data_IF_935154978465
#
_entry.id   IF_935154978465
#
_cell.length_a   1.000
_cell.length_b   1.000
_cell.length_c   1.000
_cell.angle_alpha   90.00
_cell.angle_beta   90.00
_cell.angle_gamma   90.00
#
_symmetry.space_group_name_H-M   'P 1'
#
loop_
_entity.id
_entity.type
_entity.pdbx_description
1 polymer ?
#
# COMPACT_ATOMS: atom_id res chain seq x y z
N UNK A 1 -1.42 22.11 2.87
CA UNK A 1 -1.29 20.74 3.28
C UNK A 1 -0.83 20.16 1.58
N UNK A 2 0.72 19.91 1.45
CA UNK A 2 1.10 18.99 0.33
C UNK A 2 1.19 17.23 0.55
N UNK A 3 -0.05 17.09 -0.36
CA UNK A 3 -0.70 15.65 -0.29
C UNK A 3 0.12 14.54 -0.99
N UNK A 4 0.75 15.35 -2.18
CA UNK A 4 1.79 14.64 -3.15
C UNK A 4 2.49 13.72 -2.27
N UNK A 5 3.44 14.93 -1.61
CA UNK A 5 4.78 14.45 -0.50
C UNK A 5 4.45 13.29 0.05
N UNK A 6 3.31 13.32 0.82
CA UNK A 6 2.57 12.19 1.84
C UNK A 6 2.63 10.80 0.95
N UNK A 7 1.72 10.74 -0.50
CA UNK A 7 1.60 9.98 -1.28
C UNK A 7 2.86 9.42 -1.51
N UNK A 8 4.13 10.21 -2.16
CA UNK A 8 5.21 9.18 -2.61
C UNK A 8 5.69 8.94 -1.53
N UNK A 9 5.75 9.26 0.27
CA UNK A 9 6.52 8.58 1.37
C UNK A 9 5.91 7.24 1.29
N UNK A 10 4.06 7.21 1.28
CA UNK A 10 3.98 6.03 2.12
C UNK A 10 3.45 5.04 1.02
N UNK A 11 4.44 5.27 -0.56
CA UNK A 11 4.12 3.86 -1.51
C UNK A 11 4.90 2.58 -1.38
N UNK A 12 4.51 1.62 -2.07
CA UNK A 12 4.93 0.68 -1.76
C UNK A 12 6.57 0.65 -2.02
N UNK A 13 6.80 1.26 -3.47
CA UNK A 13 8.52 1.25 -3.92
C UNK A 13 9.32 1.45 -2.55
N UNK A 14 8.85 2.51 -1.65
CA UNK A 14 9.47 2.48 -0.82
C UNK A 14 9.71 1.47 0.42
N UNK A 15 8.40 0.84 0.79
CA UNK A 15 8.55 -0.30 1.42
C UNK A 15 9.71 -1.54 0.50
N UNK A 16 9.50 -1.71 -0.80
CA UNK A 16 11.09 -2.44 -1.46
C UNK A 16 11.92 -2.24 -1.05
N UNK A 17 12.14 -0.89 -1.30
CA UNK A 17 13.84 -0.19 -0.62
C UNK A 17 14.11 -0.38 0.79
N UNK A 18 13.31 -0.48 1.75
CA UNK A 18 13.48 -0.87 3.43
C UNK A 18 13.56 -2.16 3.13
N UNK A 19 13.11 -3.00 2.79
CA UNK A 19 12.75 -4.51 2.30
C UNK A 19 14.63 -4.99 1.53
N UNK A 20 14.76 -4.17 0.49
CA UNK A 20 15.98 -4.13 0.08
C UNK A 20 17.13 -3.64 0.87
N UNK A 21 17.03 -2.57 1.12
CA UNK A 21 18.09 -2.36 2.41
C UNK A 21 18.67 -3.26 3.43
N UNK A 22 17.49 -3.90 4.16
CA UNK A 22 17.40 -4.67 5.25
C UNK A 22 18.00 -6.03 4.78
N UNK A 23 17.79 -6.67 3.31
CA UNK A 23 17.75 -7.76 3.28
C UNK A 23 18.51 -8.59 1.83
N UNK A 24 19.04 -7.18 1.10
CA UNK A 24 19.93 -7.52 0.56
C UNK A 24 21.22 -6.68 0.59
N UNK A 25 21.23 -5.14 1.13
CA UNK A 25 22.42 -4.78 1.37
C UNK A 25 23.19 -4.86 3.07
N UNK A 26 22.01 -5.52 3.60
CA UNK A 26 22.37 -5.81 4.98
C UNK A 26 22.39 -4.42 5.58
N UNK A 27 21.95 -3.31 5.51
CA UNK A 27 22.50 -2.21 6.59
C UNK A 27 22.02 -2.27 7.94
N UNK A 28 22.70 -2.55 8.82
CA UNK A 28 21.86 -2.29 10.04
C UNK A 28 21.34 -1.35 10.40
N UNK A 29 21.58 -0.36 10.00
CA UNK A 29 20.41 0.59 10.00
C UNK A 29 18.55 0.76 9.56
N UNK A 30 19.10 -0.15 8.40
CA UNK A 30 17.36 -0.73 8.51
C UNK A 30 16.70 -2.32 8.94
N UNK A 31 17.64 -2.60 9.72
CA UNK A 31 17.31 -3.82 10.87
C UNK A 31 16.01 -3.48 11.55
N UNK A 32 14.76 -4.61 11.06
CA UNK A 32 13.58 -4.54 11.42
C UNK A 32 12.84 -3.58 11.24
N UNK A 33 12.86 -3.85 9.83
CA UNK A 33 11.99 -2.66 9.27
C UNK A 33 10.68 -3.18 8.84
N UNK A 34 10.17 -4.64 9.32
CA UNK A 34 9.34 -5.34 8.66
C UNK A 34 7.96 -4.24 8.84
N UNK A 35 7.94 -4.09 10.43
CA UNK A 35 7.13 -3.52 10.54
C UNK A 35 6.29 -2.30 9.68
N UNK A 36 7.18 -1.28 9.84
CA UNK A 36 7.06 -0.46 8.89
C UNK A 36 6.67 -0.47 7.59
N UNK A 37 7.49 -1.36 6.41
CA UNK A 37 7.35 -2.20 5.30
C UNK A 37 5.85 -2.83 5.44
N UNK A 38 5.32 -3.35 6.22
CA UNK A 38 4.17 -3.76 6.62
C UNK A 38 2.93 -2.57 6.49
N UNK A 39 3.21 -1.63 7.05
CA UNK A 39 2.08 -0.51 7.53
C UNK A 39 2.49 0.06 6.00
N UNK A 40 3.22 0.54 5.55
CA UNK A 40 3.78 1.29 4.24
C UNK A 40 2.78 0.62 2.92
N UNK A 41 2.65 -0.89 2.88
CA UNK A 41 1.96 -1.81 2.46
C UNK A 41 0.28 -1.72 2.31
N UNK A 42 -0.47 -1.07 3.16
CA UNK A 42 -1.39 -1.45 4.04
C UNK A 42 -1.48 0.13 3.45
N UNK A 43 -1.27 1.44 3.71
CA UNK A 43 -1.73 2.56 3.47
C UNK A 43 -1.28 2.82 2.18
N UNK A 44 -0.41 2.08 1.30
CA UNK A 44 -0.24 2.36 -0.12
C UNK A 44 -1.80 1.56 -0.85
N UNK A 45 -1.93 0.41 -0.20
CA UNK A 45 -3.28 0.27 -0.50
C UNK A 45 -4.58 0.42 -0.50
N UNK A 46 -4.43 0.91 0.79
CA UNK A 46 -5.98 1.70 1.03
C UNK A 46 -5.82 3.00 0.11
N UNK A 47 -4.70 3.94 0.24
CA UNK A 47 -4.86 4.98 -0.67
C UNK A 47 -5.37 4.69 -2.19
N UNK A 48 -4.94 3.42 -3.05
CA UNK A 48 -4.96 3.08 -4.19
C UNK A 48 -6.75 2.66 -4.27
N UNK A 49 -7.18 1.89 -3.29
CA UNK A 49 -8.64 1.95 -3.65
C UNK A 49 -9.28 2.38 -2.92
N UNK A 50 -8.93 3.67 -2.04
CA UNK A 50 -9.96 5.01 -1.76
C UNK A 50 -10.03 5.78 -2.88
N UNK A 51 -8.70 6.27 -3.77
CA UNK A 51 -8.57 6.79 -4.59
C UNK A 51 -8.78 6.21 -6.14
N UNK A 52 -9.16 5.37 -6.51
CA UNK A 52 -9.48 4.53 -7.81
C UNK A 52 -10.16 4.68 -8.90
N UNK A 53 -9.38 6.01 -9.49
CA UNK A 53 -9.97 7.05 -10.69
C UNK A 53 -8.94 6.77 -11.89
N UNK A 54 -7.84 6.27 -12.09
CA UNK A 54 -6.67 6.40 -13.06
C UNK A 54 -7.22 5.60 -13.88
N UNK A 55 -7.85 6.10 -15.14
CA UNK A 55 -8.18 5.05 -16.31
C UNK A 55 -6.95 4.36 -17.06
N UNK A 56 -5.77 4.92 -16.70
CA UNK A 56 -4.57 4.21 -16.97
C UNK A 56 -4.13 3.15 -15.62
N UNK A 57 -4.77 3.34 -14.81
CA UNK A 57 -4.09 2.99 -13.63
C UNK A 57 -4.75 1.16 -13.68
N UNK A 58 -4.03 0.55 -13.45
CA UNK A 58 -3.79 -1.09 -13.16
C UNK A 58 -4.75 -1.16 -11.77
N UNK A 59 -4.99 -2.67 -11.87
CA UNK A 59 -5.38 -3.30 -10.50
C UNK A 59 -6.21 -2.18 -9.84
N UNK A 60 -6.14 -1.80 -8.56
CA UNK A 60 -6.95 -1.14 -7.55
C UNK A 60 -6.88 0.47 -7.64
N UNK A 61 -5.64 0.95 -8.51
CA UNK A 61 -5.49 2.46 -9.01
C UNK A 61 -6.42 2.66 -10.20
N UNK A 62 -7.12 1.36 -10.54
CA UNK A 62 -8.33 1.73 -11.52
C UNK A 62 -9.60 2.09 -11.45
N UNK A 63 -10.16 2.50 -12.35
CA UNK A 63 -11.60 3.32 -11.72
C UNK A 63 -12.58 2.18 -11.41
N UNK A 64 -13.36 2.03 -10.06
CA UNK A 64 -13.93 0.72 -9.91
C UNK A 64 -15.42 0.76 -10.80
N UNK A 65 -15.19 0.01 -11.14
CA UNK A 65 -16.57 -1.05 -12.43
C UNK A 65 -17.29 -2.08 -11.94
N UNK A 66 -18.73 -2.22 -12.26
CA UNK A 66 -19.31 -3.19 -11.27
C UNK A 66 -18.12 -4.63 -11.52
N UNK A 67 -17.62 -4.86 -13.05
CA UNK A 67 -16.55 -6.07 -12.68
C UNK A 67 -15.18 -6.07 -11.93
N UNK A 68 -14.78 -4.82 -11.41
CA UNK A 68 -13.46 -5.12 -11.07
C UNK A 68 -13.64 -4.25 -9.49
N UNK A 69 -15.63 -4.19 -8.67
CA UNK A 69 -15.28 -4.22 -7.10
C UNK A 69 -15.33 -5.15 -6.68
N UNK A 70 -15.06 -6.40 -6.88
CA UNK A 70 -14.22 -7.92 -5.81
C UNK A 70 -12.92 -7.26 -5.50
N UNK A 71 -12.13 -6.42 -5.85
CA UNK A 71 -10.97 -6.39 -5.89
C UNK A 71 -10.41 -5.25 -4.82
N UNK A 72 -11.95 -3.94 -4.87
CA UNK A 72 -11.73 -3.13 -3.70
C UNK A 72 -12.67 -3.84 -2.50
N UNK A 73 -13.33 -4.92 -2.65
CA UNK A 73 -14.57 -5.24 -1.68
C UNK A 73 -13.38 -5.90 -0.88
N UNK A 74 -12.14 -6.82 -1.14
CA UNK A 74 -11.68 -7.83 -0.89
C UNK A 74 -10.61 -6.86 0.43
N UNK A 75 -9.72 -5.93 -0.05
CA UNK A 75 -9.50 -5.37 0.76
C UNK A 75 -10.11 -4.59 1.93
N UNK A 76 -11.82 -3.96 1.49
CA UNK A 76 -12.51 -3.81 2.73
C UNK A 76 -12.85 -4.58 3.36
N UNK A 77 -12.87 -5.90 3.34
CA UNK A 77 -13.52 -6.70 4.13
C UNK A 77 -12.50 -7.47 5.00
N UNK A 78 -11.32 -7.43 4.37
CA UNK A 78 -9.97 -7.96 5.20
C UNK A 78 -9.42 -6.66 6.43
N UNK A 79 -9.71 -5.24 6.30
CA UNK A 79 -9.80 -4.46 7.24
C UNK A 79 -10.74 -4.28 8.30
N UNK A 80 -12.28 -4.83 8.07
CA UNK A 80 -12.87 -5.12 9.20
C UNK A 80 -12.63 -6.52 9.64
N UNK A 81 -12.53 -7.13 9.04
CA UNK A 81 -11.65 -8.44 9.93
C UNK A 81 -10.79 -8.07 10.64
N UNK A 82 -10.20 -7.64 10.73
CA UNK A 82 -8.81 -7.35 11.31
C UNK A 82 -8.67 -6.59 12.57
N UNK A 83 -10.26 -6.04 12.67
CA UNK A 83 -10.22 -4.82 13.69
C UNK A 83 -11.27 -5.88 14.72
N UNK A 84 -11.54 -7.30 14.57
CA UNK A 84 -12.03 -7.72 15.63
C UNK A 84 -11.20 -9.10 16.39
N UNK A 85 -9.84 -9.36 16.12
CA UNK A 85 -9.15 -9.84 16.29
C UNK A 85 -8.47 -9.49 17.45
#
# INVERSE_FOLDING_TARGET
MKVNLAAQLFSSSVADTLEYCEWELKYSQFRGCAATVHFLRIIDAAFDVLNSRTTLGKGQKAPIKQGTKHMANGFLDEAVTSQRA
#
